data_IF_702358570729
#
_entry.id   IF_702358570729
#
_cell.length_a   1.000
_cell.length_b   1.000
_cell.length_c   1.000
_cell.angle_alpha   90.00
_cell.angle_beta   90.00
_cell.angle_gamma   90.00
#
_symmetry.space_group_name_H-M   'P 1'
#
loop_
_entity.id
_entity.type
_entity.pdbx_description
1 polymer ?
#
# COMPACT_ATOMS: atom_id res chain seq x y z
N UNK A 1 -11.16 -39.88 1.61
CA UNK A 1 -10.46 -38.63 1.47
C UNK A 1 -9.37 -39.74 0.41
N UNK A 2 -9.35 -38.84 -0.78
CA UNK A 2 -8.04 -39.17 -1.75
C UNK A 2 -6.89 -38.55 -1.14
N UNK A 3 -5.73 -40.09 -1.60
CA UNK A 3 -4.58 -39.68 -0.86
C UNK A 3 -3.54 -39.66 -1.45
N UNK A 4 -2.30 -39.21 -1.58
CA UNK A 4 -1.02 -39.44 -2.52
C UNK A 4 -0.62 -40.54 -2.92
N UNK A 5 -0.74 -41.22 -2.06
CA UNK A 5 -0.69 -43.08 -1.88
C UNK A 5 -1.95 -43.85 -2.78
N UNK A 6 -2.90 -43.11 -2.71
CA UNK A 6 -3.92 -43.89 -3.71
C UNK A 6 -4.08 -43.13 -4.92
N UNK A 7 -3.46 -41.95 -5.04
CA UNK A 7 -3.08 -41.57 -6.59
C UNK A 7 -1.87 -42.04 -7.41
N UNK A 8 -1.14 -42.66 -6.58
CA UNK A 8 -0.01 -43.39 -6.91
C UNK A 8 -0.44 -44.94 -7.65
N UNK A 9 -0.72 -45.68 -6.81
CA UNK A 9 -1.50 -46.39 -7.25
C UNK A 9 -2.40 -46.67 -8.27
N UNK A 10 -2.97 -45.77 -8.10
CA UNK A 10 -4.24 -45.96 -9.42
C UNK A 10 -3.26 -45.17 -10.88
N UNK A 11 -3.09 -44.31 -10.91
CA UNK A 11 -1.85 -44.50 -12.07
C UNK A 11 -0.53 -44.66 -12.28
N UNK A 12 0.54 -45.78 -11.22
CA UNK A 12 1.16 -46.31 -11.45
C UNK A 12 0.74 -47.49 -12.66
N UNK A 13 -0.43 -48.26 -13.02
CA UNK A 13 -0.60 -49.36 -13.90
C UNK A 13 -0.39 -48.52 -15.18
N UNK A 14 -0.31 -47.03 -15.69
CA UNK A 14 -0.26 -46.48 -16.92
C UNK A 14 1.35 -46.47 -17.09
N UNK A 15 2.34 -45.37 -15.60
CA UNK A 15 3.88 -45.80 -15.85
C UNK A 15 4.60 -45.40 -14.64
N UNK A 16 5.70 -45.07 -15.03
CA UNK A 16 6.58 -45.41 -13.11
C UNK A 16 6.34 -43.25 -12.55
N UNK A 17 6.05 -43.51 -11.90
CA UNK A 17 5.68 -41.73 -11.42
C UNK A 17 6.49 -41.36 -10.52
N UNK A 18 6.91 -39.95 -10.25
CA UNK A 18 8.15 -39.56 -10.02
C UNK A 18 7.49 -38.73 -8.74
N UNK A 19 7.11 -37.44 -8.93
CA UNK A 19 6.77 -37.02 -7.11
C UNK A 19 5.68 -36.27 -7.97
N UNK A 20 4.26 -36.29 -6.69
CA UNK A 20 3.29 -36.42 -6.06
C UNK A 20 2.62 -35.17 -4.97
N UNK A 21 2.32 -34.19 -5.44
CA UNK A 21 1.94 -32.62 -4.94
C UNK A 21 0.18 -32.44 -5.01
N UNK A 22 -0.38 -32.48 -3.64
CA UNK A 22 -1.78 -32.34 -3.65
C UNK A 22 -1.89 -31.12 -2.93
N UNK A 23 -2.42 -30.09 -3.38
CA UNK A 23 -2.42 -28.89 -2.50
C UNK A 23 -3.93 -29.09 -1.84
N UNK A 24 -3.71 -28.76 -0.42
CA UNK A 24 -4.84 -28.85 0.30
C UNK A 24 -5.79 -27.71 0.27
N UNK A 25 -6.59 -27.92 0.61
CA UNK A 25 -7.95 -26.76 0.31
C UNK A 25 -7.92 -25.66 1.33
N UNK A 26 -8.39 -24.33 1.17
CA UNK A 26 -7.80 -23.17 2.08
C UNK A 26 -8.16 -23.59 3.60
N UNK A 27 -7.34 -23.64 4.59
CA UNK A 27 -7.27 -23.42 5.93
C UNK A 27 -8.72 -22.80 6.84
N UNK A 28 -9.41 -21.32 6.04
CA UNK A 28 -10.64 -21.19 6.59
C UNK A 28 -11.66 -22.29 6.11
N UNK A 29 -11.88 -22.47 4.82
CA UNK A 29 -12.67 -23.26 4.13
C UNK A 29 -12.74 -24.86 4.90
N UNK A 30 -11.78 -25.19 5.03
CA UNK A 30 -11.50 -26.54 6.16
C UNK A 30 -11.92 -25.97 7.69
N UNK A 31 -12.06 -25.46 7.76
CA UNK A 31 -12.19 -24.69 9.47
C UNK A 31 -13.84 -24.84 9.21
N UNK A 32 -14.56 -24.02 8.68
CA UNK A 32 -15.68 -24.23 8.18
C UNK A 32 -16.44 -25.67 7.80
N UNK A 33 -15.76 -26.31 7.47
CA UNK A 33 -16.35 -27.80 7.15
C UNK A 33 -16.11 -28.78 8.12
N UNK A 34 -15.33 -28.62 9.18
CA UNK A 34 -15.06 -29.07 10.60
C UNK A 34 -15.98 -28.90 11.57
N UNK A 35 -16.47 -27.56 11.18
CA UNK A 35 -17.13 -26.88 12.07
C UNK A 35 -18.92 -27.37 12.11
N UNK A 36 -18.99 -27.68 10.46
CA UNK A 36 -20.31 -28.71 9.98
C UNK A 36 -20.02 -30.49 10.24
N UNK A 37 -19.08 -30.77 11.10
CA UNK A 37 -19.04 -32.05 11.18
C UNK A 37 -17.80 -32.52 10.14
N UNK A 38 -17.74 -31.68 9.24
CA UNK A 38 -16.92 -32.90 8.15
C UNK A 38 -15.39 -32.43 8.47
N UNK A 39 -14.88 -33.78 8.93
CA UNK A 39 -13.37 -33.54 9.25
C UNK A 39 -12.28 -33.32 8.52
N UNK A 40 -13.31 -33.96 7.15
CA UNK A 40 -12.18 -34.75 6.14
C UNK A 40 -11.42 -33.79 4.93
N UNK A 41 -10.01 -33.53 5.08
CA UNK A 41 -8.85 -32.61 3.93
C UNK A 41 -9.07 -33.18 2.38
N UNK A 42 -9.95 -32.29 2.22
CA UNK A 42 -9.85 -32.53 0.15
C UNK A 42 -8.36 -31.70 0.01
N UNK A 43 -8.31 -31.78 -1.14
CA UNK A 43 -7.67 -31.25 -2.08
C UNK A 43 -8.30 -30.67 -3.22
N UNK A 44 -7.82 -29.68 -3.22
CA UNK A 44 -7.86 -28.69 -4.97
C UNK A 44 -7.93 -28.61 -5.70
N UNK A 45 -6.43 -29.08 -5.94
CA UNK A 45 -5.33 -29.57 -7.22
C UNK A 45 -4.57 -30.28 -6.95
N UNK A 46 -3.68 -30.44 -7.98
CA UNK A 46 -2.75 -31.91 -7.65
C UNK A 46 -1.87 -31.62 -9.08
N UNK A 47 -0.51 -32.39 -8.58
CA UNK A 47 0.79 -32.46 -9.85
C UNK A 47 1.34 -33.75 -9.58
N UNK A 48 1.36 -34.41 -10.91
CA UNK A 48 1.99 -35.85 -10.99
C UNK A 48 3.11 -35.26 -12.00
N UNK A 49 4.18 -35.53 -11.43
CA UNK A 49 5.00 -35.74 -12.28
C UNK A 49 5.58 -37.48 -12.54
N UNK A 50 5.42 -37.65 -14.06
CA UNK A 50 5.88 -38.85 -15.05
C UNK A 50 7.65 -39.31 -15.20
N UNK A 51 7.86 -40.39 -15.14
CA UNK A 51 9.37 -40.14 -15.70
C UNK A 51 9.16 -39.65 -16.97
N UNK A 52 8.72 -40.62 -17.67
CA UNK A 52 8.65 -40.06 -19.37
C UNK A 52 7.56 -39.61 -19.72
N UNK A 53 7.45 -38.33 -20.64
CA UNK A 53 6.46 -37.37 -21.30
C UNK A 53 5.68 -38.24 -22.23
N UNK A 54 6.14 -39.40 -23.11
CA UNK A 54 5.16 -39.81 -23.85
C UNK A 54 4.01 -40.56 -23.07
N UNK A 55 4.20 -40.68 -21.74
CA UNK A 55 3.43 -41.52 -20.89
C UNK A 55 2.17 -40.46 -20.48
N UNK A 56 2.85 -39.49 -19.99
CA UNK A 56 2.23 -38.22 -19.53
C UNK A 56 0.73 -37.13 -20.35
N UNK A 57 1.58 -37.25 -21.90
CA UNK A 57 0.62 -37.08 -22.51
C UNK A 57 -0.63 -37.96 -22.84
N UNK A 58 -0.12 -38.90 -22.64
CA UNK A 58 -1.20 -40.11 -23.20
C UNK A 58 -2.16 -40.27 -21.88
N UNK A 59 -1.72 -40.36 -21.22
CA UNK A 59 -2.42 -40.53 -19.58
C UNK A 59 -3.34 -39.57 -19.22
N UNK A 60 -2.99 -38.10 -19.97
CA UNK A 60 -3.72 -36.77 -19.46
C UNK A 60 -4.93 -36.90 -20.27
N UNK A 61 -4.62 -37.06 -22.02
CA UNK A 61 -5.61 -37.20 -22.87
C UNK A 61 -6.88 -38.29 -23.25
N UNK A 62 -6.10 -40.15 -22.36
CA UNK A 62 -6.91 -41.08 -22.01
C UNK A 62 -7.59 -40.80 -20.83
N UNK A 63 -7.63 -39.96 -19.91
CA UNK A 63 -8.12 -40.19 -18.60
C UNK A 63 -8.75 -39.17 -18.35
N UNK A 64 -8.27 -37.95 -19.09
CA UNK A 64 -9.05 -36.83 -18.86
C UNK A 64 -10.82 -37.10 -19.44
N UNK A 65 -11.65 -36.77 -18.25
CA UNK A 65 -13.37 -36.86 -18.16
C UNK A 65 -13.51 -38.35 -18.20
N UNK A 66 -12.62 -39.32 -17.32
CA UNK A 66 -13.64 -40.66 -17.93
C UNK A 66 -13.58 -40.87 -15.73
N UNK A 67 -14.41 -41.96 -15.78
CA UNK A 67 -14.66 -42.08 -14.27
C UNK A 67 -13.41 -42.80 -13.48
N UNK A 68 -13.14 -42.30 -12.49
CA UNK A 68 -11.83 -43.09 -11.38
C UNK A 68 -11.94 -44.36 -11.04
N UNK A 69 -13.20 -44.52 -11.03
CA UNK A 69 -13.33 -45.87 -10.62
C UNK A 69 -14.61 -46.89 -11.23
N UNK A 70 -13.94 -47.91 -11.79
CA UNK A 70 -14.60 -49.23 -12.95
C UNK A 70 -15.26 -49.84 -11.75
N UNK A 71 -15.05 -49.87 -10.76
CA UNK A 71 -16.15 -50.78 -9.90
C UNK A 71 -17.41 -49.91 -9.26
N UNK A 72 -18.91 -50.27 -8.67
CA UNK A 72 -19.63 -49.74 -8.04
C UNK A 72 -18.93 -49.35 -6.66
N UNK A 73 -18.54 -50.77 -6.11
CA UNK A 73 -18.18 -50.33 -4.59
C UNK A 73 -17.00 -49.72 -4.44
N UNK A 74 -16.30 -49.00 -5.37
CA UNK A 74 -15.09 -48.47 -5.49
C UNK A 74 -15.41 -46.76 -4.28
N UNK A 75 -14.26 -46.37 -3.76
CA UNK A 75 -15.18 -44.97 -3.25
C UNK A 75 -15.25 -44.14 -4.32
N UNK A 76 -14.60 -44.61 -5.10
CA UNK A 76 -14.55 -43.25 -6.12
C UNK A 76 -14.98 -43.57 -7.32
N UNK A 77 -16.22 -44.08 -7.26
CA UNK A 77 -16.80 -44.40 -8.60
C UNK A 77 -17.58 -43.66 -9.31
N UNK A 78 -18.31 -42.56 -8.36
CA UNK A 78 -19.14 -41.39 -9.68
C UNK A 78 -17.87 -40.33 -9.42
N UNK A 79 -16.86 -40.28 -8.94
CA UNK A 79 -15.40 -38.87 -9.48
C UNK A 79 -15.32 -39.17 -10.60
N UNK A 80 -15.12 -37.96 -11.06
CA UNK A 80 -14.32 -37.99 -12.88
C UNK A 80 -12.85 -37.38 -12.40
N UNK A 81 -12.00 -37.87 -13.33
CA UNK A 81 -10.70 -37.34 -13.66
C UNK A 81 -11.07 -36.27 -14.47
N UNK A 82 -9.84 -34.99 -13.45
CA UNK A 82 -9.71 -33.89 -14.51
C UNK A 82 -8.61 -33.48 -14.02
N UNK A 83 -7.91 -34.08 -15.86
CA UNK A 83 -6.40 -33.76 -15.89
C UNK A 83 -5.80 -33.16 -16.75
N UNK A 84 -4.84 -32.31 -17.40
CA UNK A 84 -4.34 -31.64 -18.29
C UNK A 84 -2.71 -31.98 -18.46
N UNK A 85 -2.10 -31.72 -19.06
CA UNK A 85 -0.69 -31.83 -19.42
C UNK A 85 0.05 -30.86 -19.55
N UNK A 86 1.11 -30.11 -18.81
CA UNK A 86 1.64 -28.95 -18.69
C UNK A 86 2.71 -29.29 -19.44
N UNK A 87 2.82 -28.80 -20.58
CA UNK A 87 3.69 -28.33 -21.73
C UNK A 87 5.53 -27.38 -21.18
N UNK A 88 6.25 -27.99 -20.83
CA UNK A 88 7.33 -27.06 -20.18
C UNK A 88 7.62 -26.80 -18.82
N UNK A 89 6.48 -27.55 -18.40
CA UNK A 89 6.36 -27.29 -17.01
C UNK A 89 7.36 -28.06 -16.14
N UNK A 90 8.34 -27.52 -15.08
CA UNK A 90 9.18 -28.23 -14.47
C UNK A 90 8.59 -28.11 -12.93
N UNK A 91 9.16 -28.69 -11.90
CA UNK A 91 8.61 -28.80 -10.42
C UNK A 91 9.32 -27.91 -9.86
N UNK A 92 10.31 -27.09 -10.37
CA UNK A 92 10.74 -26.06 -10.03
C UNK A 92 9.46 -24.74 -10.04
N UNK A 93 9.16 -24.63 -10.95
CA UNK A 93 8.01 -23.40 -11.23
C UNK A 93 7.09 -23.39 -10.18
N UNK A 94 6.25 -25.28 -9.88
CA UNK A 94 5.40 -25.50 -8.54
C UNK A 94 6.36 -24.85 -7.67
N UNK A 95 7.04 -24.75 -6.96
CA UNK A 95 7.43 -24.42 -5.73
C UNK A 95 7.68 -22.67 -5.42
N UNK A 96 8.44 -22.13 -6.70
CA UNK A 96 8.82 -21.07 -7.32
C UNK A 96 7.36 -20.24 -6.70
N UNK A 97 6.10 -20.90 -7.73
CA UNK A 97 4.79 -20.21 -7.92
C UNK A 97 4.71 -20.10 -5.97
N UNK A 98 4.48 -21.24 -5.27
CA UNK A 98 3.70 -21.47 -4.12
C UNK A 98 4.94 -20.81 -3.18
N UNK A 99 5.73 -20.59 -3.00
CA UNK A 99 6.79 -19.84 -2.60
C UNK A 99 6.46 -17.71 -2.64
N UNK A 100 6.14 -17.67 -3.90
CA UNK A 100 5.83 -16.58 -4.17
C UNK A 100 4.18 -16.22 -3.59
N UNK A 101 3.54 -16.90 -3.97
CA UNK A 101 1.98 -16.75 -3.51
C UNK A 101 2.00 -16.59 -1.62
N UNK A 102 2.70 -17.20 -1.28
CA UNK A 102 2.75 -17.72 0.50
C UNK A 102 3.62 -15.78 0.66
N UNK A 103 4.74 -15.13 -0.03
CA UNK A 103 5.18 -14.16 0.44
C UNK A 103 4.45 -13.21 0.26
N UNK A 104 3.71 -13.42 -0.81
CA UNK A 104 2.56 -12.11 -1.44
C UNK A 104 1.67 -12.16 -0.36
N UNK A 105 1.01 -13.37 0.49
CA UNK A 105 0.43 -12.86 0.89
C UNK A 105 0.83 -12.50 2.22
N UNK A 106 1.99 -13.05 2.80
CA UNK A 106 2.81 -12.40 4.01
C UNK A 106 3.00 -11.05 3.79
N UNK A 107 3.26 -10.43 3.07
CA UNK A 107 3.60 -9.02 2.71
C UNK A 107 1.98 -8.36 2.89
N UNK A 108 0.95 -8.70 2.37
CA UNK A 108 0.12 -8.09 2.35
C UNK A 108 -0.41 -8.05 3.72
N UNK A 109 -0.47 -9.31 4.66
CA UNK A 109 -0.90 -9.70 6.29
C UNK A 109 0.15 -8.52 6.99
N UNK A 110 1.53 -8.62 6.79
CA UNK A 110 2.58 -7.39 7.51
C UNK A 110 1.95 -6.07 7.14
N UNK A 111 1.29 -5.58 6.11
CA UNK A 111 1.28 -4.57 5.91
C UNK A 111 -0.23 -4.11 6.42
N UNK A 112 -1.30 -4.77 6.30
CA UNK A 112 -2.60 -4.70 7.54
C UNK A 112 -2.30 -4.30 9.01
N UNK A 113 -1.40 -5.18 9.32
CA UNK A 113 -0.94 -5.67 10.66
C UNK A 113 -0.23 -4.00 11.03
N UNK A 114 0.79 -3.63 10.21
CA UNK A 114 1.80 -2.60 10.31
C UNK A 114 0.38 -1.30 10.49
N UNK A 115 -0.35 -1.19 9.31
CA UNK A 115 -1.75 -0.39 9.14
C UNK A 115 -2.44 0.18 10.52
N UNK A 116 -3.12 -1.07 10.91
CA UNK A 116 -3.73 -1.18 12.02
C UNK A 116 -3.15 -0.82 13.55
N UNK A 117 -1.64 -1.26 14.04
CA UNK A 117 -1.18 -0.90 14.99
C UNK A 117 -0.55 0.66 14.59
N UNK A 118 -0.57 1.76 13.33
CA UNK A 118 -0.26 2.65 13.37
C UNK A 118 -1.43 3.81 13.74
N UNK A 119 -2.75 2.92 13.28
CA UNK A 119 -4.05 3.74 13.88
C UNK A 119 -4.36 3.76 15.24
N UNK A 120 -3.99 2.76 15.98
CA UNK A 120 -4.16 2.15 17.26
C UNK A 120 -3.05 2.89 17.87
N UNK A 121 -1.87 2.92 17.28
CA UNK A 121 -0.65 3.74 18.44
C UNK A 121 -0.82 5.75 18.35
N UNK A 122 -1.65 5.83 17.37
CA UNK A 122 -1.89 7.23 17.09
C UNK A 122 -3.23 7.63 17.78
N UNK A 123 -4.30 7.01 18.28
CA UNK A 123 -5.28 7.24 18.87
C UNK A 123 -4.96 7.26 20.38
N UNK A 124 -3.73 5.85 20.90
CA UNK A 124 -2.85 6.30 22.27
C UNK A 124 -2.21 7.29 22.71
N UNK A 125 -1.32 7.58 21.61
CA UNK A 125 -0.59 8.59 22.06
C UNK A 125 -2.03 9.91 21.69
N UNK A 126 -2.63 10.24 21.28
CA UNK A 126 -3.63 11.61 21.10
C UNK A 126 -4.40 11.56 22.48
N UNK A 127 -4.91 10.23 23.24
CA UNK A 127 -5.14 10.16 24.14
C UNK A 127 -4.81 10.30 25.33
N UNK A 128 -3.56 10.09 25.51
CA UNK A 128 -2.58 10.09 26.38
C UNK A 128 -1.87 11.91 26.45
N UNK A 129 -1.76 12.44 25.29
CA UNK A 129 -1.96 13.83 25.26
C UNK A 129 -2.91 14.72 25.88
N UNK A 130 -3.88 14.31 25.37
CA UNK A 130 -5.09 14.57 25.87
C UNK A 130 -5.38 14.54 27.47
N UNK A 131 -5.16 13.46 27.86
CA UNK A 131 -5.32 13.54 29.42
C UNK A 131 -4.06 14.10 30.15
N UNK A 132 -3.27 14.21 29.30
CA UNK A 132 -1.35 15.22 29.78
C UNK A 132 -2.03 16.72 29.99
N UNK A 133 -2.91 16.58 28.89
CA UNK A 133 -3.17 18.59 28.85
C UNK A 133 -4.05 18.55 29.75
N UNK A 134 -5.14 17.81 30.18
CA UNK A 134 -6.10 17.79 30.77
C UNK A 134 -5.55 17.99 32.40
N UNK A 135 -4.74 17.07 32.24
CA UNK A 135 -3.64 17.64 34.06
C UNK A 135 -3.45 19.03 34.21
N UNK A 136 -2.81 19.13 33.14
CA UNK A 136 -1.69 20.44 33.44
C UNK A 136 -2.75 21.71 33.38
N UNK A 137 -4.13 21.35 32.52
CA UNK A 137 -5.65 22.55 32.57
C UNK A 137 -5.63 22.96 34.15
N UNK A 138 -5.83 21.35 34.69
CA UNK A 138 -6.42 21.50 36.29
C UNK A 138 -5.69 21.96 37.04
N UNK A 139 -4.45 22.21 37.02
CA UNK A 139 -3.40 22.08 37.80
C UNK A 139 -3.14 23.86 38.07
N UNK A 140 -3.30 24.60 36.35
CA UNK A 140 -3.44 26.20 35.86
C UNK A 140 -4.44 26.53 36.53
N UNK A 141 -5.55 26.00 36.71
CA UNK A 141 -6.76 26.26 37.08
C UNK A 141 -6.69 27.07 38.76
N UNK A 142 -6.27 25.79 39.42
CA UNK A 142 -6.10 25.53 40.64
C UNK A 142 -5.10 26.46 41.32
N UNK A 143 -4.18 27.06 40.53
CA UNK A 143 -2.92 27.77 40.84
C UNK A 143 -3.52 29.56 40.25
N UNK A 144 -4.59 29.75 39.98
CA UNK A 144 -5.31 30.76 39.37
C UNK A 144 -4.68 31.78 38.15
N UNK A 145 -3.93 30.61 37.46
CA UNK A 145 -3.47 30.97 36.42
C UNK A 145 -4.34 31.23 35.03
N UNK A 146 -4.31 32.34 34.27
CA UNK A 146 -5.38 32.46 32.87
C UNK A 146 -5.07 31.53 31.92
N UNK A 147 -5.71 30.71 31.19
CA UNK A 147 -5.68 29.68 30.37
C UNK A 147 -5.57 30.33 29.46
N UNK A 148 -4.71 30.74 28.26
CA UNK A 148 -4.56 31.23 27.36
C UNK A 148 -4.93 30.36 26.18
N UNK A 149 -6.38 30.04 25.70
CA UNK A 149 -5.92 29.44 24.26
C UNK A 149 -5.26 29.78 23.16
N UNK A 150 -4.00 28.77 23.01
CA UNK A 150 -3.18 29.10 21.68
C UNK A 150 -4.05 29.40 20.77
N UNK A 151 -4.30 30.12 20.08
CA UNK A 151 -4.81 30.40 18.59
C UNK A 151 -3.46 30.13 17.45
N UNK A 152 -3.93 28.96 16.43
CA UNK A 152 -3.58 28.97 15.49
C UNK A 152 -3.20 29.76 14.48
N UNK A 153 -1.27 29.97 14.96
CA UNK A 153 -0.90 31.07 13.86
C UNK A 153 -0.81 30.30 12.65
N UNK A 154 -1.81 30.25 11.81
CA UNK A 154 -1.17 29.49 10.36
C UNK A 154 -1.05 30.82 9.93
N UNK A 155 0.39 30.52 9.21
CA UNK A 155 1.51 31.67 8.13
C UNK A 155 0.43 31.21 6.83
N UNK A 156 -1.01 31.48 6.50
CA UNK A 156 -1.35 31.10 5.22
C UNK A 156 -0.35 31.24 4.11
N UNK A 157 0.25 30.39 2.66
CA UNK A 157 1.00 30.52 1.81
C UNK A 157 0.41 31.74 1.05
N UNK A 158 1.44 32.63 0.60
CA UNK A 158 0.92 34.07 -0.11
C UNK A 158 0.10 33.63 -1.46
N UNK A 159 -0.55 33.87 -2.30
CA UNK A 159 -1.23 33.08 -3.52
C UNK A 159 -0.03 33.91 -4.32
N UNK A 160 -0.47 32.93 -5.50
CA UNK A 160 0.85 33.19 -6.73
C UNK A 160 0.53 34.55 -7.33
N UNK A 161 -0.77 35.32 -6.99
CA UNK A 161 -0.55 37.06 -7.67
C UNK A 161 0.07 37.64 -6.86
N UNK A 162 0.17 37.53 -5.15
CA UNK A 162 0.90 38.36 -3.92
C UNK A 162 2.48 38.06 -4.59
N UNK A 163 2.84 36.76 -5.08
CA UNK A 163 3.98 36.23 -5.04
C UNK A 163 4.58 37.42 -6.54
N UNK A 164 3.86 37.15 -7.34
CA UNK A 164 3.62 38.34 -8.39
C UNK A 164 4.10 39.63 -7.94
N UNK A 165 2.98 40.30 -7.75
CA UNK A 165 2.81 41.73 -6.91
C UNK A 165 4.58 41.64 -6.03
N UNK A 166 4.80 40.99 -5.16
CA UNK A 166 5.90 40.59 -4.55
C UNK A 166 7.39 40.67 -5.37
N UNK A 167 7.27 40.25 -6.52
CA UNK A 167 8.51 40.19 -7.08
C UNK A 167 8.71 41.05 -8.33
N UNK A 168 7.39 41.76 -8.67
CA UNK A 168 7.31 42.46 -9.59
C UNK A 168 8.08 44.31 -8.21
N UNK A 169 7.68 44.18 -7.31
CA UNK A 169 7.86 44.97 -6.18
C UNK A 169 9.15 45.15 -5.99
N UNK A 170 10.07 44.09 -6.34
CA UNK A 170 11.40 43.80 -5.90
C UNK A 170 12.27 43.98 -7.24
N UNK A 171 11.80 44.18 -8.18
CA UNK A 171 12.80 44.42 -9.05
C UNK A 171 13.67 45.28 -9.09
N UNK A 172 14.62 45.57 -9.36
CA UNK A 172 16.05 46.64 -9.27
C UNK A 172 15.28 47.96 -9.70
N UNK A 173 14.40 47.36 -10.95
CA UNK A 173 14.39 48.54 -12.23
C UNK A 173 13.25 49.54 -10.58
N UNK A 174 12.43 48.96 -10.55
CA UNK A 174 11.52 49.72 -9.73
C UNK A 174 11.88 50.39 -8.53
N UNK A 175 12.81 49.62 -7.66
CA UNK A 175 13.46 50.49 -6.77
C UNK A 175 14.27 51.33 -7.05
N UNK A 176 14.90 51.47 -8.11
CA UNK A 176 15.84 52.69 -8.63
C UNK A 176 15.17 53.83 -9.11
N UNK A 177 13.53 53.51 -9.47
CA UNK A 177 12.62 54.30 -10.48
C UNK A 177 12.35 55.01 -9.19
N UNK A 178 11.68 53.93 -8.24
CA UNK A 178 11.16 55.14 -6.71
C UNK A 178 12.09 55.83 -5.91
N UNK A 179 13.66 55.32 -5.78
CA UNK A 179 14.69 56.28 -5.33
C UNK A 179 14.87 57.16 -6.29
N UNK A 180 15.31 57.31 -7.29
CA UNK A 180 15.27 58.27 -8.48
C UNK A 180 14.71 59.26 -8.29
N UNK A 181 12.81 59.24 -7.92
CA UNK A 181 11.60 60.01 -7.75
C UNK A 181 11.60 60.32 -6.31
N UNK A 182 12.23 59.69 -5.50
CA UNK A 182 12.18 60.78 -4.32
C UNK A 182 13.52 61.68 -4.30
N UNK A 183 14.50 61.18 -4.87
CA UNK A 183 15.65 62.09 -4.86
C UNK A 183 15.19 63.40 -5.82
N UNK A 184 14.29 63.15 -7.21
CA UNK A 184 13.85 64.55 -7.24
C UNK A 184 12.78 65.19 -6.90
N UNK A 185 11.66 64.83 -6.21
CA UNK A 185 10.94 64.98 -4.77
C UNK A 185 12.08 66.24 -4.21
N UNK A 186 12.83 65.70 -3.47
CA UNK A 186 14.26 66.09 -2.51
C UNK A 186 14.98 67.30 -3.37
N UNK A 187 14.75 67.43 -4.12
CA UNK A 187 15.52 68.34 -4.94
C UNK A 187 14.66 69.32 -5.19
N UNK A 188 13.30 68.96 -5.96
CA UNK A 188 12.37 70.12 -6.29
C UNK A 188 11.97 71.08 -4.73
N UNK A 189 11.79 70.34 -3.87
CA UNK A 189 11.84 71.29 -2.35
C UNK A 189 12.58 72.01 -2.62
N UNK A 190 13.96 71.97 -2.87
CA UNK A 190 15.19 72.68 -2.20
C UNK A 190 15.31 73.86 -3.52
N UNK A 191 14.70 73.56 -4.64
CA UNK A 191 14.95 74.84 -5.76
C UNK A 191 14.25 75.73 -5.49
N UNK A 192 12.92 75.97 -4.91
CA UNK A 192 12.13 77.40 -4.62
C UNK A 192 12.94 77.99 -3.33
N UNK A 193 13.72 77.14 -2.30
CA UNK A 193 14.99 77.74 -1.42
C UNK A 193 15.89 78.62 -2.05
N UNK A 194 16.61 77.63 -3.11
CA UNK A 194 17.85 78.43 -3.82
C UNK A 194 17.25 79.06 -4.70
N UNK A 195 16.05 79.19 -5.13
CA UNK A 195 15.86 80.36 -6.09
C UNK A 195 15.42 81.58 -5.54
N UNK A 196 15.19 81.58 -3.88
CA UNK A 196 15.02 82.78 -3.11
C UNK A 196 16.14 83.35 -2.20
N UNK A 197 17.64 82.46 -1.93
CA UNK A 197 18.68 82.87 -2.27
C UNK A 197 19.33 83.57 -3.08
N UNK A 198 19.44 83.41 -4.40
CA UNK A 198 20.16 83.56 -5.55
C UNK A 198 19.30 84.87 -6.35
N UNK A 199 18.01 85.17 -6.06
CA UNK A 199 17.53 86.39 -6.93
C UNK A 199 17.09 86.86 -6.09
N UNK A 200 17.46 87.30 -4.53
CA UNK A 200 17.56 88.04 -3.46
C UNK A 200 17.91 89.10 -3.36
N UNK A 201 19.23 89.17 -4.64
CA UNK A 201 20.39 90.59 -5.10
C UNK A 201 20.23 90.97 -5.94
N UNK A 202 19.27 91.85 -6.25
CA UNK A 202 19.52 92.94 -6.98
C UNK A 202 17.70 93.69 -7.18
N UNK A 203 17.89 94.79 -6.31
CA UNK A 203 17.33 96.10 -6.11
C UNK A 203 18.02 96.54 -5.72
N UNK A 204 19.05 97.48 -5.88
CA UNK A 204 19.19 98.87 -5.06
C UNK A 204 17.85 100.00 -5.35
#
# INVERSE_FOLDING_TARGET
MLRPRHLRIMLSKYGEIGRIFLQPEDRQVRRKKRKSGSGSCSFVEGWVEFRDKRIAKRVAVSLHNTPMGTRRRQRFFSDLWNMKYLHRFQWTHLSERLAYEQTVLQQRLRAEVSQAKRETNFYLNNVEKSTHLDKVRKRKQTDGEQVDEKKWDFTQRPTEEEFQKRKKRNSDTQRHLDKTRLLQQKSQSNVSLLAKIFNSTHSE
#
